data_IF_960997864617
#
_entry.id   IF_960997864617
#
_cell.length_a   1.000
_cell.length_b   1.000
_cell.length_c   1.000
_cell.angle_alpha   90.00
_cell.angle_beta   90.00
_cell.angle_gamma   90.00
#
_symmetry.space_group_name_H-M   'P 1'
#
loop_
_entity.id
_entity.type
_entity.pdbx_description
1 polymer ?
#
# COMPACT_ATOMS: atom_id res chain seq x y z
N UNK A 1 -3.67 -21.02 -10.70
CA UNK A 1 -2.30 -20.92 -10.44
C UNK A 1 -1.45 -21.53 -11.63
N UNK A 2 -2.32 -22.58 -12.58
CA UNK A 2 -1.59 -22.68 -13.70
C UNK A 2 -1.80 -21.90 -14.81
N UNK A 3 -2.82 -20.73 -14.78
CA UNK A 3 -3.04 -19.52 -15.64
C UNK A 3 -2.10 -18.86 -15.30
N UNK A 4 -2.09 -18.51 -13.86
CA UNK A 4 -0.99 -17.24 -13.57
C UNK A 4 0.57 -17.84 -13.77
N UNK A 5 1.03 -18.69 -13.36
CA UNK A 5 2.32 -19.27 -14.36
C UNK A 5 2.41 -18.79 -15.84
N UNK A 6 1.57 -19.49 -16.61
CA UNK A 6 1.64 -18.99 -18.06
C UNK A 6 1.54 -18.14 -18.22
N UNK A 7 0.76 -16.96 -17.87
CA UNK A 7 0.19 -15.51 -17.91
C UNK A 7 1.98 -15.13 -17.63
N UNK A 8 2.25 -15.35 -16.72
CA UNK A 8 3.64 -14.58 -15.93
C UNK A 8 5.02 -14.90 -17.31
N UNK A 9 4.84 -16.14 -17.58
CA UNK A 9 5.64 -16.33 -18.33
C UNK A 9 6.09 -15.60 -19.70
N UNK A 10 4.75 -15.13 -19.95
CA UNK A 10 4.19 -14.40 -21.36
C UNK A 10 5.15 -13.13 -20.79
N UNK A 11 4.51 -13.01 -19.96
CA UNK A 11 5.27 -11.02 -19.59
C UNK A 11 6.42 -11.53 -19.46
N UNK A 12 6.83 -11.92 -18.71
CA UNK A 12 8.48 -12.36 -18.67
C UNK A 12 9.24 -12.11 -19.94
N UNK A 13 8.85 -13.05 -20.66
CA UNK A 13 9.38 -13.38 -22.39
C UNK A 13 9.16 -12.12 -22.98
N UNK A 14 8.10 -11.14 -23.04
CA UNK A 14 8.08 -9.84 -23.32
C UNK A 14 9.21 -8.88 -22.85
N UNK A 15 9.36 -8.73 -21.39
CA UNK A 15 10.44 -8.31 -20.90
C UNK A 15 11.45 -8.48 -21.36
N UNK A 16 12.09 -9.86 -21.77
CA UNK A 16 13.12 -10.26 -21.52
C UNK A 16 13.24 -9.48 -23.44
N UNK A 17 12.43 -9.72 -24.05
CA UNK A 17 12.59 -9.06 -25.23
C UNK A 17 12.43 -7.91 -25.49
N UNK A 18 11.71 -7.04 -24.71
CA UNK A 18 11.80 -5.32 -24.64
C UNK A 18 13.77 -5.41 -24.25
N UNK A 19 14.38 -6.20 -23.08
CA UNK A 19 16.12 -5.69 -23.07
C UNK A 19 16.82 -5.72 -23.97
N UNK A 20 16.41 -7.05 -24.62
CA UNK A 20 17.62 -7.36 -25.97
C UNK A 20 17.09 -6.37 -27.32
N UNK A 21 16.04 -6.05 -27.38
CA UNK A 21 15.47 -5.75 -29.21
C UNK A 21 15.35 -3.79 -28.83
N UNK A 22 15.34 -3.11 -27.33
CA UNK A 22 15.47 -1.70 -27.21
C UNK A 22 16.20 -1.15 -26.39
N UNK A 23 17.24 -2.20 -25.71
CA UNK A 23 18.08 -1.70 -24.84
C UNK A 23 18.08 -1.53 -23.37
N UNK A 24 16.68 -1.66 -23.10
CA UNK A 24 15.72 -1.23 -22.00
C UNK A 24 16.29 -2.24 -20.49
N UNK A 25 17.68 -1.62 -19.78
CA UNK A 25 18.22 -2.51 -18.79
C UNK A 25 16.73 -3.16 -17.71
N UNK A 26 16.58 -4.24 -17.15
CA UNK A 26 15.74 -4.81 -16.45
C UNK A 26 16.43 -4.03 -14.60
N UNK A 27 16.81 -3.15 -14.77
CA UNK A 27 16.94 -2.56 -13.73
C UNK A 27 16.15 -0.43 -13.94
N UNK A 28 15.39 -0.41 -15.16
CA UNK A 28 14.50 -0.07 -15.28
C UNK A 28 12.84 -0.18 -15.35
N UNK A 29 12.37 -1.60 -15.42
CA UNK A 29 11.70 -2.57 -15.01
C UNK A 29 11.29 -2.18 -13.43
N UNK A 30 9.92 -2.20 -13.43
CA UNK A 30 8.54 -1.80 -12.75
C UNK A 30 7.75 -2.33 -12.81
N UNK A 31 6.88 -3.09 -11.93
CA UNK A 31 5.72 -4.03 -12.19
C UNK A 31 5.09 -3.42 -10.81
N UNK A 32 3.55 -3.00 -11.12
CA UNK A 32 2.67 -2.38 -10.22
C UNK A 32 1.75 -3.36 -10.35
N UNK A 33 1.40 -4.41 -9.95
CA UNK A 33 0.05 -5.58 -9.73
C UNK A 33 -0.40 -5.51 -9.00
N UNK A 34 -1.93 -6.21 -9.24
CA UNK A 34 -2.70 -6.14 -8.40
C UNK A 34 -3.21 -7.47 -8.00
N UNK A 35 -3.78 -7.90 -6.64
CA UNK A 35 -4.38 -9.25 -6.52
C UNK A 35 -3.56 -10.58 -7.02
N UNK A 36 -3.96 -10.95 -7.54
CA UNK A 36 -3.73 -12.23 -8.71
C UNK A 36 -2.74 -12.24 -9.36
N UNK A 37 -2.54 -10.88 -9.76
CA UNK A 37 -1.67 -9.87 -10.71
C UNK A 37 -0.53 -10.00 -10.14
N UNK A 38 -0.24 -10.16 -8.48
CA UNK A 38 1.33 -9.84 -7.91
C UNK A 38 1.86 -11.15 -8.36
N UNK A 39 1.25 -12.49 -8.33
CA UNK A 39 1.84 -13.63 -8.26
C UNK A 39 2.04 -13.77 -9.82
N UNK A 40 1.14 -13.11 -10.78
CA UNK A 40 1.82 -13.53 -12.54
C UNK A 40 2.90 -12.50 -12.43
N UNK A 41 3.01 -11.41 -11.89
CA UNK A 41 4.59 -10.56 -11.70
C UNK A 41 5.54 -11.09 -11.03
N UNK A 42 5.26 -12.28 -9.67
CA UNK A 42 6.61 -12.61 -9.04
C UNK A 42 6.55 -14.32 -10.52
N UNK A 43 5.73 -14.59 -11.14
CA UNK A 43 6.21 -15.52 -12.30
C UNK A 43 7.20 -14.65 -13.42
N UNK A 44 6.66 -13.95 -14.11
CA UNK A 44 7.31 -12.91 -14.91
C UNK A 44 8.76 -12.46 -14.82
N UNK A 45 9.05 -12.02 -13.41
CA UNK A 45 10.31 -11.55 -12.72
C UNK A 45 11.12 -12.92 -12.64
N UNK A 46 10.37 -14.28 -12.41
CA UNK A 46 11.20 -15.46 -12.37
C UNK A 46 11.45 -15.91 -13.62
N UNK A 47 11.03 -15.61 -14.26
CA UNK A 47 11.27 -16.01 -15.76
C UNK A 47 12.40 -15.02 -15.97
N UNK A 48 12.34 -13.59 -16.29
CA UNK A 48 13.37 -12.69 -16.17
C UNK A 48 14.92 -13.03 -15.93
N UNK A 49 14.75 -13.01 -14.36
CA UNK A 49 15.75 -13.57 -13.38
C UNK A 49 16.42 -15.13 -13.87
N UNK A 50 15.96 -15.73 -14.87
CA UNK A 50 16.43 -17.12 -15.15
C UNK A 50 17.30 -16.55 -16.39
N UNK A 51 17.61 -15.58 -16.93
CA UNK A 51 18.44 -15.19 -17.85
C UNK A 51 19.29 -13.63 -18.10
N UNK A 52 18.42 -12.88 -17.41
CA UNK A 52 18.84 -11.65 -17.17
C UNK A 52 18.97 -11.18 -15.21
N UNK A 53 19.84 -10.00 -15.27
CA UNK A 53 19.66 -9.28 -13.93
C UNK A 53 18.14 -9.42 -13.15
N UNK A 54 18.03 -9.44 -11.99
CA UNK A 54 16.51 -9.15 -11.44
C UNK A 54 15.95 -7.46 -11.73
N UNK A 55 14.94 -7.28 -12.31
CA UNK A 55 13.87 -6.51 -12.44
C UNK A 55 14.21 -5.23 -10.90
N UNK A 56 13.88 -4.10 -11.25
CA UNK A 56 14.44 -3.17 -9.76
C UNK A 56 13.36 -3.60 -9.21
N UNK A 57 12.09 -3.39 -9.16
CA UNK A 57 10.52 -3.39 -8.10
C UNK A 57 9.52 -4.01 -8.54
N UNK A 58 8.93 -4.24 -7.79
CA UNK A 58 7.31 -4.91 -7.91
C UNK A 58 7.04 -3.90 -6.72
N UNK A 59 5.75 -3.29 -6.89
CA UNK A 59 5.08 -2.86 -6.07
C UNK A 59 3.77 -3.70 -5.58
N UNK A 60 3.80 -4.43 -5.42
CA UNK A 60 2.30 -5.68 -5.36
C UNK A 60 1.28 -5.04 -4.44
N UNK A 61 0.09 -4.96 -4.79
CA UNK A 61 -1.12 -4.39 -3.81
C UNK A 61 -1.48 -5.07 -3.58
N UNK A 62 -2.12 -5.48 -2.68
CA UNK A 62 -3.14 -6.74 -1.75
C UNK A 62 -3.24 -7.87 -2.96
N UNK A 63 -1.57 -8.59 -2.61
CA UNK A 63 -1.71 -10.37 -3.31
C UNK A 63 -2.69 -10.98 -3.27
N UNK A 64 -3.25 -11.77 -4.13
CA UNK A 64 -4.52 -12.59 -3.60
C UNK A 64 -3.41 -13.22 -2.48
N UNK A 65 -4.51 -14.32 -1.36
CA UNK A 65 -3.96 -14.63 -0.57
C UNK A 65 -4.56 -16.29 -0.20
N UNK A 66 -6.34 -16.36 -1.22
CA UNK A 66 -7.10 -17.92 -1.72
C UNK A 66 -6.07 -18.39 -2.62
N UNK A 67 -5.79 -19.76 -2.12
CA UNK A 67 -5.03 -20.80 -2.91
C UNK A 67 -3.31 -20.41 -3.07
N UNK A 68 -3.20 -19.44 -2.40
CA UNK A 68 -1.63 -19.01 -2.57
C UNK A 68 -0.89 -19.04 -1.22
N UNK A 69 -1.79 -19.13 -0.10
CA UNK A 69 -1.43 -19.24 1.18
C UNK A 69 -0.64 -20.69 1.25
N UNK A 70 0.69 -20.52 2.26
CA UNK A 70 1.65 -21.67 2.37
C UNK A 70 2.38 -22.54 0.66
N UNK A 71 1.88 -21.72 -0.33
CA UNK A 71 2.98 -22.45 -1.50
C UNK A 71 4.21 -21.60 -1.26
N UNK A 72 5.14 -22.27 -1.72
CA UNK A 72 6.35 -22.32 -1.78
C UNK A 72 7.20 -21.07 -2.73
N UNK A 73 7.74 -20.05 -2.21
CA UNK A 73 8.28 -19.12 -2.81
C UNK A 73 8.37 -18.94 -4.33
N UNK A 74 8.89 -20.25 -4.97
CA UNK A 74 9.18 -20.37 -6.27
C UNK A 74 7.39 -20.38 -7.52
N UNK A 75 6.25 -20.91 -6.49
CA UNK A 75 5.07 -20.86 -6.97
C UNK A 75 4.05 -19.89 -6.62
N UNK A 76 4.80 -18.54 -5.88
CA UNK A 76 4.23 -17.43 -5.70
C UNK A 76 4.80 -16.13 -5.47
N UNK A 77 4.16 -15.19 -5.74
CA UNK A 77 5.48 -13.90 -5.65
C UNK A 77 5.97 -14.15 -3.97
N UNK A 78 7.39 -13.42 -4.25
CA UNK A 78 8.43 -13.62 -3.09
C UNK A 78 9.01 -12.36 -3.09
N UNK A 79 9.84 -12.31 -2.05
CA UNK A 79 10.94 -11.24 -2.21
C UNK A 79 12.44 -11.13 -2.56
N UNK A 80 12.95 -11.96 -3.29
CA UNK A 80 13.45 -12.69 -4.30
C UNK A 80 13.69 -12.52 -5.99
N UNK A 81 12.14 -11.72 -5.72
CA UNK A 81 11.64 -11.84 -7.65
C UNK A 81 12.10 -10.55 -8.23
N UNK A 82 12.28 -9.56 -7.39
CA UNK A 82 13.37 -8.13 -8.28
C UNK A 82 14.60 -7.65 -6.63
N UNK A 83 14.92 -6.76 -7.05
CA UNK A 83 15.87 -6.00 -6.48
C UNK A 83 15.08 -5.87 -5.32
N UNK A 84 13.86 -4.91 -4.98
CA UNK A 84 12.66 -4.78 -4.03
C UNK A 84 11.85 -5.29 -4.88
N UNK A 85 10.71 -5.91 -3.94
CA UNK A 85 9.08 -6.26 -3.36
C UNK A 85 9.14 -5.85 -2.95
N UNK A 86 8.39 -4.77 -2.65
CA UNK A 86 6.89 -3.73 -2.10
C UNK A 86 5.80 -4.55 -2.00
N UNK A 87 5.27 -4.64 -0.98
CA UNK A 87 3.59 -5.61 -0.70
C UNK A 87 3.10 -4.62 0.02
N UNK A 88 1.73 -3.89 -0.11
CA UNK A 88 0.97 -3.39 0.39
C UNK A 88 0.13 -4.72 0.60
N UNK A 89 -0.64 -4.61 1.96
CA UNK A 89 -1.61 -5.55 2.77
C UNK A 89 -2.98 -4.36 2.96
N UNK A 90 -4.03 -4.94 2.25
CA UNK A 90 -5.06 -3.97 2.69
C UNK A 90 -6.51 -4.57 2.95
N UNK A 91 -6.50 -6.02 2.96
CA UNK A 91 -7.70 -7.01 2.78
C UNK A 91 -7.15 -8.45 3.43
N UNK A 92 -6.06 -8.51 4.11
CA UNK A 92 -5.61 -9.67 5.24
C UNK A 92 -6.97 -10.88 5.66
N UNK A 93 -7.14 -11.75 5.62
CA UNK A 93 -8.39 -12.55 5.91
C UNK A 93 -9.47 -12.43 5.37
N UNK A 94 -9.53 -11.43 3.97
CA UNK A 94 -10.40 -11.44 3.34
C UNK A 94 -9.92 -12.48 1.92
N UNK A 95 -9.77 -11.28 0.95
CA UNK A 95 -8.54 -11.44 -0.04
C UNK A 95 -7.50 -11.68 -0.63
N UNK A 96 -6.74 -10.80 0.94
CA UNK A 96 -5.51 -10.41 0.74
C UNK A 96 -4.54 -11.89 1.20
N UNK A 97 -3.37 -11.67 0.69
CA UNK A 97 -2.22 -12.47 1.66
C UNK A 97 -1.86 -12.06 2.57
N UNK A 98 -1.86 -13.09 3.76
CA UNK A 98 -1.79 -12.53 5.47
C UNK A 98 -0.54 -12.16 5.50
N UNK A 99 0.37 -12.87 5.51
CA UNK A 99 2.20 -12.94 6.20
C UNK A 99 3.12 -12.17 5.01
N UNK A 100 4.15 -11.69 5.55
CA UNK A 100 5.39 -10.83 4.66
C UNK A 100 5.56 -11.84 3.42
N UNK A 101 5.29 -10.91 2.11
CA UNK A 101 5.58 -11.67 1.38
C UNK A 101 6.81 -10.85 0.32
N UNK A 102 7.39 -9.57 0.59
CA UNK A 102 8.13 -8.61 -0.15
C UNK A 102 9.06 -8.58 1.01
N UNK A 103 10.03 -7.98 0.18
CA UNK A 103 11.20 -7.15 0.80
C UNK A 103 10.62 -6.37 1.77
N UNK A 104 10.01 -5.06 1.25
CA UNK A 104 9.05 -4.20 2.68
C UNK A 104 7.50 -4.84 2.21
N UNK A 105 7.08 -4.39 3.50
CA UNK A 105 5.51 -5.31 3.63
C UNK A 105 4.84 -3.93 4.54
N UNK A 106 4.28 -3.54 3.71
CA UNK A 106 3.45 -1.99 4.24
C UNK A 106 1.90 -2.59 4.36
N UNK A 107 1.19 -2.55 5.91
CA UNK A 107 0.18 -2.79 6.18
C UNK A 107 -0.79 -1.93 6.66
N UNK A 108 -1.83 -1.49 6.01
CA UNK A 108 -2.78 0.01 5.98
C UNK A 108 -3.63 -0.54 6.97
N UNK A 109 -3.70 0.46 8.00
CA UNK A 109 -4.63 0.16 8.73
C UNK A 109 -4.79 -1.09 9.81
N UNK A 110 -3.68 -1.55 9.85
CA UNK A 110 -3.12 -3.01 10.51
C UNK A 110 -3.73 -4.12 9.03
N UNK A 111 -3.90 -3.67 7.80
CA UNK A 111 -3.93 -4.48 7.17
C UNK A 111 -4.99 -5.55 6.80
N UNK A 112 -5.91 -5.54 7.60
CA UNK A 112 -7.28 -6.47 7.58
C UNK A 112 -8.64 -5.84 6.98
N UNK A 113 -8.81 -4.58 7.45
CA UNK A 113 -9.90 -3.59 7.20
C UNK A 113 -9.85 -2.07 6.70
N UNK A 114 -10.19 -1.60 5.89
CA UNK A 114 -9.59 -0.08 5.38
C UNK A 114 -10.93 0.78 6.10
N UNK A 115 -10.45 1.93 6.67
CA UNK A 115 -11.63 2.93 7.00
C UNK A 115 -12.09 3.09 5.68
N UNK A 116 -13.71 3.30 6.30
CA UNK A 116 -14.35 3.45 5.28
C UNK A 116 -15.47 2.06 4.16
N UNK A 117 -14.70 1.31 4.52
CA UNK A 117 -14.82 -0.16 3.81
C UNK A 117 -16.62 -0.87 4.30
N UNK A 118 -16.90 -0.27 5.59
CA UNK A 118 -17.80 -1.12 6.69
C UNK A 118 -19.31 -0.66 6.64
N UNK A 119 -19.13 0.42 5.62
CA UNK A 119 -20.58 1.56 5.33
C UNK A 119 -21.38 1.14 4.60
N UNK A 120 -22.80 0.96 4.71
CA UNK A 120 -23.57 0.07 3.98
C UNK A 120 -23.31 0.31 2.11
N UNK A 121 -22.85 1.41 2.13
CA UNK A 121 -22.59 2.25 0.89
C UNK A 121 -21.60 1.33 0.24
N UNK A 122 -20.16 1.05 1.10
CA UNK A 122 -18.88 0.49 0.52
C UNK A 122 -19.38 -0.77 0.37
N UNK A 123 -20.55 -1.75 1.54
CA UNK A 123 -20.44 -2.84 1.14
C UNK A 123 -21.13 -3.10 -0.23
N UNK A 124 -21.74 -2.42 -1.12
CA UNK A 124 -22.35 -2.25 -2.25
C UNK A 124 -20.71 -2.33 -3.42
N UNK A 125 -19.38 -2.33 -2.91
CA UNK A 125 -18.36 -2.16 -3.70
C UNK A 125 -17.76 -3.90 -3.40
N UNK A 126 -17.76 -4.79 -4.42
CA UNK A 126 -17.57 -5.67 -4.19
C UNK A 126 -15.80 -5.34 -3.65
N UNK A 127 -15.41 -6.37 -2.59
CA UNK A 127 -14.34 -5.98 -1.84
C UNK A 127 -13.33 -4.57 -1.85
N UNK A 128 -14.04 -3.84 -1.41
CA UNK A 128 -13.68 -2.07 -1.23
C UNK A 128 -12.04 -2.12 -0.29
N UNK A 129 -12.19 -2.98 0.91
CA UNK A 129 -10.63 -3.36 1.45
C UNK A 129 -9.45 -3.98 0.20
N UNK A 130 -9.84 -4.58 -0.59
CA UNK A 130 -8.68 -5.29 -1.29
C UNK A 130 -8.88 -4.24 -2.68
N UNK A 131 -9.61 -3.59 -3.15
CA UNK A 131 -9.70 -2.29 -3.97
C UNK A 131 -8.84 -1.42 -3.44
N UNK A 132 -8.63 -0.61 -1.95
CA UNK A 132 -8.29 0.31 -1.58
C UNK A 132 -6.61 0.35 -1.62
N UNK A 133 -6.23 -0.73 -1.85
CA UNK A 133 -4.66 -1.04 -1.85
C UNK A 133 -4.01 -0.07 -3.21
N UNK A 134 -4.48 0.05 -4.20
CA UNK A 134 -4.32 0.37 -5.88
C UNK A 134 -4.72 1.71 -5.64
N UNK A 135 -5.44 2.26 -4.46
CA UNK A 135 -6.07 3.56 -4.77
C UNK A 135 -4.92 4.69 -3.72
N UNK A 136 -4.25 4.25 -2.41
CA UNK A 136 -3.04 3.90 -1.65
C UNK A 136 -2.12 4.67 -2.16
N UNK A 137 -1.65 3.33 -3.62
CA UNK A 137 -0.27 3.29 -3.84
C UNK A 137 -0.27 4.45 -5.48
N UNK A 138 -1.39 4.98 -6.06
CA UNK A 138 -1.76 5.86 -6.81
C UNK A 138 -1.32 7.36 -6.21
N UNK A 139 -2.75 7.19 -4.71
CA UNK A 139 -2.01 8.75 -3.94
C UNK A 139 -0.23 8.66 -3.97
N UNK A 140 0.01 7.90 -3.29
CA UNK A 140 1.19 7.49 -2.73
C UNK A 140 2.37 7.89 -4.01
N UNK A 141 2.37 7.64 -5.39
CA UNK A 141 2.73 7.93 -6.31
C UNK A 141 2.67 9.35 -6.88
N UNK A 142 1.47 10.03 -6.74
CA UNK A 142 1.20 11.34 -6.84
C UNK A 142 1.61 12.36 -5.93
N UNK A 143 1.79 12.00 -4.99
CA UNK A 143 2.44 12.70 -3.28
C UNK A 143 3.33 12.39 -2.56
N UNK A 144 4.60 11.89 -3.24
CA UNK A 144 5.76 11.49 -2.18
C UNK A 144 5.92 11.60 -0.62
N UNK A 145 6.17 10.73 -0.47
CA UNK A 145 6.05 10.82 1.45
C UNK A 145 4.73 11.19 2.26
N UNK A 146 3.60 11.31 1.54
CA UNK A 146 2.02 11.31 2.55
C UNK A 146 1.86 10.09 2.93
N UNK A 147 2.37 8.81 2.52
CA UNK A 147 2.23 7.08 3.75
C UNK A 147 3.88 7.44 4.34
N UNK A 148 3.96 8.03 5.34
CA UNK A 148 4.98 7.64 5.93
C UNK A 148 4.54 6.66 7.12
N UNK A 149 5.28 5.29 7.05
CA UNK A 149 5.24 3.86 7.64
C UNK A 149 6.01 4.21 8.27
N UNK A 150 6.11 3.54 9.47
CA UNK A 150 6.80 3.01 11.07
C UNK A 150 6.97 1.68 10.75
N UNK A 151 8.15 1.05 10.97
CA UNK A 151 8.69 -0.19 10.83
C UNK A 151 8.20 -0.69 12.11
N UNK A 152 7.41 -1.33 13.12
CA UNK A 152 6.64 -2.09 14.54
C UNK A 152 7.02 -3.87 13.75
N UNK A 153 6.67 -4.67 15.23
CA UNK A 153 6.77 -5.94 15.16
C UNK A 153 5.27 -6.26 15.02
N UNK A 154 4.52 -5.51 15.49
CA UNK A 154 2.62 -5.64 15.06
C UNK A 154 1.97 -4.70 15.28
N UNK A 155 1.20 -4.52 14.49
CA UNK A 155 -0.16 -3.16 14.34
C UNK A 155 -0.35 -2.57 16.44
N UNK A 156 -1.08 -3.95 17.06
CA UNK A 156 -0.78 -3.85 18.35
C UNK A 156 0.30 -2.71 19.27
N UNK A 157 1.32 -2.89 19.06
CA UNK A 157 2.26 -2.24 19.18
C UNK A 157 2.60 -0.92 18.55
N UNK A 158 2.15 -0.76 17.69
CA UNK A 158 2.14 0.67 16.76
C UNK A 158 1.21 1.45 17.23
N UNK A 159 -0.16 0.73 16.89
CA UNK A 159 -1.20 1.64 17.84
C UNK A 159 -1.00 2.33 19.21
N UNK A 160 -0.28 1.45 20.16
CA UNK A 160 0.06 1.84 21.29
C UNK A 160 1.29 2.96 21.33
N UNK A 161 1.54 3.20 20.53
CA UNK A 161 3.05 4.27 20.25
C UNK A 161 3.81 4.46 21.36
N UNK A 162 4.21 2.46 21.45
CA UNK A 162 4.58 1.63 22.57
C UNK A 162 6.82 2.25 21.76
N UNK A 163 7.96 2.05 23.12
CA UNK A 163 9.06 2.17 22.65
C UNK A 163 9.46 1.00 21.51
N UNK A 164 8.52 0.05 21.11
CA UNK A 164 8.64 -1.34 20.77
C UNK A 164 8.99 -1.07 18.99
N UNK A 165 8.03 0.06 18.34
CA UNK A 165 8.54 0.33 17.37
C UNK A 165 10.21 1.15 17.03
N UNK A 166 10.69 0.36 15.52
CA UNK A 166 12.13 0.92 15.30
C UNK A 166 12.10 2.74 15.19
N UNK A 167 13.42 3.00 14.86
CA UNK A 167 13.47 4.21 14.74
C UNK A 167 13.45 4.34 13.09
N UNK A 168 13.13 3.54 12.08
CA UNK A 168 12.91 3.52 10.82
C UNK A 168 11.52 3.95 10.12
N UNK A 169 11.61 4.54 9.79
CA UNK A 169 10.60 5.19 9.15
C UNK A 169 10.40 5.31 7.34
N UNK A 170 9.82 4.94 6.07
CA UNK A 170 9.83 4.69 4.86
C UNK A 170 8.48 5.41 4.26
N UNK A 171 8.26 5.60 3.47
CA UNK A 171 7.08 5.79 2.54
C UNK A 171 6.60 4.98 1.71
N UNK A 172 5.34 4.21 1.64
CA UNK A 172 4.74 3.77 0.28
C UNK A 172 5.01 4.05 -0.79
N UNK A 173 5.80 3.55 -1.52
CA UNK A 173 5.97 3.92 -2.86
C UNK A 173 7.23 4.63 -3.38
N UNK A 174 8.13 4.61 -2.11
CA UNK A 174 9.17 5.15 -1.99
C UNK A 174 10.37 4.39 -2.84
N UNK A 175 10.84 4.79 -4.16
CA UNK A 175 11.60 3.88 -4.58
C UNK A 175 13.03 3.79 -4.58
N UNK A 176 13.25 4.95 -3.70
CA UNK A 176 14.98 4.65 -3.13
C UNK A 176 14.89 3.88 -1.89
N UNK A 177 13.61 3.42 -1.34
CA UNK A 177 13.94 2.68 -0.47
C UNK A 177 14.17 1.48 -0.32
N UNK A 178 15.19 0.59 0.62
CA UNK A 178 15.69 -0.70 0.69
C UNK A 178 15.71 -1.78 1.72
N UNK A 179 15.27 -1.11 2.73
CA UNK A 179 14.99 -1.41 3.95
C UNK A 179 14.38 -1.95 4.38
N UNK A 180 14.37 -3.03 4.11
CA UNK A 180 13.22 -4.68 4.60
C UNK A 180 13.04 -4.47 6.04
N UNK A 181 11.29 -4.96 5.55
CA UNK A 181 11.23 -5.30 6.98
C UNK A 181 9.37 -4.44 7.19
N UNK A 182 8.19 -4.80 8.39
CA UNK A 182 7.25 -4.87 8.09
C UNK A 182 7.34 -3.83 8.73
N UNK A 183 5.91 -2.72 8.00
CA UNK A 183 5.54 -1.07 8.16
C UNK A 183 4.37 -0.83 8.39
N UNK A 184 3.94 -0.20 9.31
CA UNK A 184 2.16 0.29 9.63
C UNK A 184 2.29 1.61 9.22
N UNK A 185 1.02 1.78 9.20
CA UNK A 185 0.32 3.79 8.70
C UNK A 185 -1.08 3.35 9.03
N UNK A 186 -1.43 4.68 9.13
CA UNK A 186 -3.17 4.91 9.24
C UNK A 186 -3.47 5.86 7.73
N UNK A 187 -4.95 5.60 7.76
CA UNK A 187 -5.45 6.52 6.72
C UNK A 187 -6.83 7.01 7.13
N UNK A 188 -7.11 8.34 6.43
CA UNK A 188 -8.59 8.35 6.50
C UNK A 188 -9.49 7.87 5.41
N UNK A 189 -10.52 7.76 5.89
CA UNK A 189 -11.82 6.70 5.17
C UNK A 189 -12.39 7.33 3.65
N UNK A 190 -11.62 8.35 3.30
CA UNK A 190 -11.55 9.18 1.62
C UNK A 190 -10.65 9.80 1.38
N UNK A 191 -10.19 9.78 0.14
CA UNK A 191 -9.07 11.05 -0.27
C UNK A 191 -9.40 12.21 0.13
N UNK A 192 -8.46 13.06 0.10
CA UNK A 192 -6.74 12.33 0.24
C UNK A 192 -7.05 11.73 1.67
N UNK A 193 -6.17 10.24 1.33
CA UNK A 193 -6.12 9.33 2.23
C UNK A 193 -5.46 8.90 3.37
N UNK A 194 -4.05 9.33 2.86
CA UNK A 194 -2.59 9.54 4.25
C UNK A 194 -3.09 10.98 5.22
N UNK A 195 -2.97 10.89 5.94
CA UNK A 195 -2.78 11.26 7.43
C UNK A 195 -1.94 12.53 7.30
N UNK A 196 -1.90 13.57 7.44
CA UNK A 196 -0.99 14.54 7.76
C UNK A 196 -0.39 14.16 9.12
N UNK A 197 1.33 14.38 9.60
CA UNK A 197 1.82 14.05 10.57
C UNK A 197 1.72 14.86 11.95
N UNK A 198 1.19 13.73 12.61
CA UNK A 198 0.01 14.07 14.06
C UNK A 198 -1.60 14.26 14.10
N UNK A 199 -2.13 13.87 12.88
CA UNK A 199 -3.62 13.44 13.12
C UNK A 199 -3.92 12.33 13.12
N UNK A 200 -4.75 12.28 14.29
CA UNK A 200 -5.50 10.84 15.03
C UNK A 200 -6.32 10.79 14.62
N UNK A 201 -6.97 9.64 14.14
CA UNK A 201 -8.68 9.23 13.64
C UNK A 201 -9.37 9.04 14.93
N UNK A 202 -10.41 10.22 15.51
CA UNK A 202 -11.13 9.94 16.26
C UNK A 202 -11.92 9.63 16.14
N UNK A 203 -11.97 8.16 17.33
CA UNK A 203 -13.01 7.06 17.25
C UNK A 203 -14.05 7.43 18.72
N UNK A 204 -14.34 8.16 18.92
CA UNK A 204 -14.75 9.25 20.16
C UNK A 204 -16.19 9.39 19.43
N UNK A 205 -17.06 8.58 18.43
CA UNK A 205 -18.19 9.05 17.74
C UNK A 205 -19.37 8.61 18.36
N UNK A 206 -19.34 7.35 19.41
CA UNK A 206 -20.37 6.59 19.93
C UNK A 206 -20.64 6.04 21.15
N UNK A 207 -20.93 7.29 22.31
CA UNK A 207 -20.97 7.54 23.26
C UNK A 207 -22.06 8.56 23.60
N UNK A 208 -23.40 7.87 23.81
CA UNK A 208 -24.55 8.22 24.01
C UNK A 208 -24.69 9.78 24.00
N UNK A 209 -25.73 10.41 23.07
CA UNK A 209 -26.49 11.04 23.11
C UNK A 209 -27.84 11.35 23.74
N UNK A 210 -27.56 11.71 25.16
CA UNK A 210 -29.23 11.44 25.72
C UNK A 210 -30.23 12.23 25.15
N UNK A 211 -31.44 12.92 25.14
CA UNK A 211 -32.09 13.35 24.33
C UNK A 211 -32.73 14.08 25.21
N UNK A 212 -32.52 15.65 24.96
CA UNK A 212 -33.20 16.86 25.71
C UNK A 212 -33.60 17.88 24.17
N UNK A 213 -34.39 18.76 24.52
CA UNK A 213 -34.75 19.44 23.26
C UNK A 213 -34.23 20.65 23.37
N UNK A 214 -34.09 21.03 21.98
CA UNK A 214 -33.31 22.58 22.39
C UNK A 214 -32.19 22.53 21.22
N UNK A 215 -33.03 23.82 20.42
CA UNK A 215 -32.47 24.29 18.97
C UNK A 215 -31.22 23.93 18.76
N UNK A 216 -31.29 23.94 17.32
CA UNK A 216 -29.73 23.60 16.45
C UNK A 216 -29.20 24.94 16.03
N UNK A 217 -27.58 25.22 16.80
CA UNK A 217 -27.14 26.28 15.95
C UNK A 217 -25.86 25.41 15.62
N UNK A 218 -25.95 24.90 14.28
CA UNK A 218 -24.57 24.41 13.24
C UNK A 218 -23.30 25.74 13.34
N UNK A 219 -22.47 25.75 13.70
CA UNK A 219 -21.18 26.39 14.07
C UNK A 219 -19.95 25.86 12.94
N UNK A 220 -19.70 25.50 11.93
CA UNK A 220 -18.56 25.41 11.45
C UNK A 220 -17.43 26.17 10.97
N UNK A 221 -16.78 26.03 12.06
CA UNK A 221 -15.58 26.79 12.10
C UNK A 221 -14.56 26.23 10.90
N UNK A 222 -14.66 26.46 9.63
CA UNK A 222 -13.91 26.11 8.53
C UNK A 222 -12.28 26.95 8.39
N UNK A 223 -11.32 26.71 9.26
CA UNK A 223 -10.31 27.77 8.70
C UNK A 223 -9.27 26.97 7.83
N UNK A 224 -9.33 28.25 6.62
CA UNK A 224 -9.19 28.00 5.63
C UNK A 224 -7.94 28.86 5.59
N UNK A 225 -6.45 28.46 5.48
CA UNK A 225 -5.05 28.85 5.30
C UNK A 225 -4.92 29.71 4.09
N UNK A 226 -4.92 30.89 4.65
CA UNK A 226 -4.58 31.77 3.24
C UNK A 226 -3.14 32.21 3.70
N UNK A 227 -2.47 31.98 2.70
CA UNK A 227 -0.71 32.26 2.75
C UNK A 227 -0.78 33.69 2.27
N UNK A 228 -0.27 35.17 3.01
CA UNK A 228 -0.41 36.04 2.78
C UNK A 228 0.78 36.48 2.09
N UNK A 229 0.89 36.29 1.08
CA UNK A 229 1.72 37.26 -0.39
C UNK A 229 2.27 38.71 0.09
N UNK A 230 2.94 38.90 1.31
CA UNK A 230 2.88 40.55 1.37
C UNK A 230 4.19 41.29 0.60
N UNK A 231 4.20 41.89 -0.45
CA UNK A 231 4.64 42.75 -1.60
C UNK A 231 5.52 43.87 -0.35
N UNK A 232 6.75 44.18 -0.23
CA UNK A 232 7.34 45.31 0.19
C UNK A 232 7.88 45.98 -0.89
N UNK A 233 7.32 46.44 -1.73
CA UNK A 233 7.72 48.21 -2.26
C UNK A 233 7.08 49.22 -1.99
N UNK A 234 7.75 49.90 -1.33
CA UNK A 234 7.86 51.63 -1.13
C UNK A 234 8.53 51.73 -0.34
N UNK A 235 10.11 52.89 -0.65
CA UNK A 235 10.05 54.10 -1.44
C UNK A 235 11.88 53.92 -1.81
#
# INVERSE_FOLDING_TARGET
MAAAKYVGNIIGNLMISIHEKRHISTKNMILLPHSLGSHVSGYAAKTVKQVLPRIARIIAMDPAGPRWVNKPCDKRLCKTDADVVEVLHTDVGGLGYEAPLGTIDFYANGGSNQSGCDSPEASKEFACSHCRSWAYVIEAIKHPNHFISENCNDWKTYQEKKKRCGNMSIALGDLEAKEGGVYYFKTHNKSPFAMENGEEEDSSGLASITRSSGLLIFISLVLLKIKSINIKQTL
#
